data_IF_431322050940
#
_entry.id   IF_431322050940
#
_cell.length_a   1.000
_cell.length_b   1.000
_cell.length_c   1.000
_cell.angle_alpha   90.00
_cell.angle_beta   90.00
_cell.angle_gamma   90.00
#
_symmetry.space_group_name_H-M   'P 1'
#
loop_
_entity.id
_entity.type
_entity.pdbx_description
1 polymer ?
#
# COMPACT_ATOMS: atom_id res chain seq x y z
N UNK A 1 -8.80 -12.61 0.02
CA UNK A 1 -9.77 -12.94 -0.83
C UNK A 1 -9.32 -11.99 -1.72
N UNK A 2 -9.29 -12.18 -3.27
CA UNK A 2 -8.53 -11.88 -4.34
C UNK A 2 -10.51 -10.72 -5.49
N UNK A 3 -9.66 -9.67 -4.97
CA UNK A 3 -10.96 -9.02 -6.01
C UNK A 3 -10.41 -8.06 -7.03
N UNK A 4 -10.66 -8.07 -8.35
CA UNK A 4 -9.46 -7.46 -8.93
C UNK A 4 -8.69 -7.55 -8.97
N UNK A 5 -7.65 -6.89 -8.73
CA UNK A 5 -6.29 -6.92 -8.46
C UNK A 5 -5.64 -6.74 -6.95
N UNK A 6 -6.68 -6.58 -6.06
CA UNK A 6 -6.94 -6.12 -4.64
C UNK A 6 -6.88 -7.77 -3.62
N UNK A 7 -5.75 -7.96 -3.24
CA UNK A 7 -5.67 -9.54 -1.95
C UNK A 7 -6.59 -8.74 -1.04
N UNK A 8 -7.17 -8.94 -0.24
CA UNK A 8 -7.70 -8.76 1.10
C UNK A 8 -7.22 -10.05 1.99
N UNK A 9 -6.03 -9.54 3.22
CA UNK A 9 -6.05 -10.22 4.06
C UNK A 9 -7.33 -10.15 4.86
N UNK A 10 -7.57 -9.29 5.19
CA UNK A 10 -9.00 -9.49 6.49
C UNK A 10 -9.69 -7.72 5.94
N UNK A 11 -10.82 -7.87 6.05
CA UNK A 11 -11.44 -6.46 6.32
C UNK A 11 -11.75 -5.83 7.65
N UNK A 12 -10.93 -4.58 7.41
CA UNK A 12 -11.39 -3.85 8.84
C UNK A 12 -12.68 -3.47 9.12
N UNK A 13 -13.00 -3.48 10.33
CA UNK A 13 -14.32 -3.18 11.21
C UNK A 13 -14.68 -1.64 11.27
N UNK A 14 -13.95 -0.96 11.26
CA UNK A 14 -14.16 0.67 11.08
C UNK A 14 -14.16 0.98 9.46
N UNK A 15 -15.16 2.06 9.69
CA UNK A 15 -15.30 2.18 8.21
C UNK A 15 -15.36 4.36 8.33
N UNK A 16 -15.24 4.56 7.29
CA UNK A 16 -15.00 6.01 7.34
C UNK A 16 -13.66 6.79 7.63
N UNK A 17 -13.36 8.09 7.97
CA UNK A 17 -11.93 8.65 8.22
C UNK A 17 -11.57 9.14 7.04
N UNK A 18 -10.47 8.86 7.16
CA UNK A 18 -9.00 9.24 5.97
C UNK A 18 -8.29 8.36 5.61
N UNK A 19 -8.08 8.24 4.29
CA UNK A 19 -6.99 7.53 4.08
C UNK A 19 -5.81 8.60 3.48
N UNK A 20 -4.52 8.17 3.93
CA UNK A 20 -3.54 8.87 3.97
C UNK A 20 -2.31 8.07 3.17
N UNK A 21 -2.13 8.51 1.76
CA UNK A 21 -0.98 7.43 0.52
C UNK A 21 0.06 8.15 0.38
N UNK A 22 1.18 7.25 0.06
CA UNK A 22 2.70 7.79 -0.05
C UNK A 22 3.46 6.62 -1.05
N UNK A 23 3.84 7.01 -1.97
CA UNK A 23 4.54 6.24 -3.06
C UNK A 23 5.70 6.62 -3.09
N UNK A 24 6.59 5.46 -2.80
CA UNK A 24 8.10 5.94 -3.49
C UNK A 24 8.27 5.98 -5.05
N UNK A 25 9.20 6.94 -5.53
CA UNK A 25 9.47 7.30 -6.75
C UNK A 25 9.94 8.48 -7.07
N UNK A 26 9.53 9.28 -8.20
CA UNK A 26 9.99 10.59 -8.42
C UNK A 26 9.23 11.45 -7.86
N UNK A 27 7.95 11.22 -7.44
CA UNK A 27 7.45 12.29 -6.28
C UNK A 27 7.97 12.60 -4.94
N UNK A 28 8.78 11.57 -4.53
CA UNK A 28 8.68 11.22 -3.10
C UNK A 28 10.58 12.20 -3.04
N UNK A 29 10.45 13.47 -2.93
CA UNK A 29 11.92 13.65 -2.70
C UNK A 29 12.68 13.55 -1.21
N UNK A 30 13.38 13.17 -1.57
CA UNK A 30 14.41 12.96 -0.09
C UNK A 30 13.81 11.93 0.69
N UNK A 31 12.72 10.92 -0.11
CA UNK A 31 11.97 10.17 0.91
C UNK A 31 10.80 10.74 1.83
N UNK A 32 10.46 12.15 1.99
CA UNK A 32 9.59 12.96 2.66
C UNK A 32 8.87 12.18 2.91
N UNK A 33 8.08 11.95 1.98
CA UNK A 33 6.72 11.64 2.08
C UNK A 33 6.73 9.80 2.22
N UNK A 34 7.20 9.08 1.72
CA UNK A 34 7.16 7.36 2.69
C UNK A 34 8.00 7.43 3.40
N UNK A 35 8.94 8.69 4.56
CA UNK A 35 9.34 8.53 5.74
C UNK A 35 8.07 8.93 6.74
N UNK A 36 7.28 9.97 6.59
CA UNK A 36 6.61 10.08 6.95
C UNK A 36 5.24 9.20 7.34
N UNK A 37 4.55 8.79 6.12
CA UNK A 37 3.71 7.53 5.81
C UNK A 37 4.19 6.31 7.24
N UNK A 38 5.48 6.11 6.85
CA UNK A 38 5.84 5.26 8.18
C UNK A 38 6.16 5.05 9.41
N UNK A 39 6.26 6.35 9.53
CA UNK A 39 6.58 6.72 10.89
C UNK A 39 4.56 6.85 11.37
N UNK A 40 3.79 7.41 10.59
CA UNK A 40 2.69 7.03 11.40
C UNK A 40 1.94 5.63 11.30
N UNK A 41 2.50 5.20 10.16
CA UNK A 41 2.46 3.38 10.66
C UNK A 41 2.96 3.13 12.17
N UNK A 42 4.12 2.70 12.44
CA UNK A 42 4.75 2.61 13.55
C UNK A 42 4.26 3.06 14.71
N UNK A 43 3.61 4.68 14.90
CA UNK A 43 3.00 5.49 16.03
C UNK A 43 1.52 5.04 15.61
N UNK A 44 0.69 4.66 14.67
CA UNK A 44 -0.47 3.91 15.04
C UNK A 44 -0.73 2.51 15.40
N UNK A 45 0.26 1.62 15.27
CA UNK A 45 0.67 0.91 15.11
C UNK A 45 -0.24 0.20 14.06
N UNK A 46 -0.76 0.43 13.15
CA UNK A 46 -1.07 -0.21 11.55
C UNK A 46 -0.60 -1.46 11.25
N UNK A 47 -1.45 -2.49 10.88
CA UNK A 47 -1.40 -3.65 10.78
C UNK A 47 -2.08 -4.05 9.23
N UNK A 48 -1.10 -4.45 8.18
CA UNK A 48 -1.50 -4.73 7.07
C UNK A 48 -3.10 -5.18 6.67
N UNK A 49 -4.33 -4.99 6.05
CA UNK A 49 -5.13 -5.82 5.93
C UNK A 49 -5.05 -5.98 4.24
N UNK A 50 -5.20 -5.49 3.64
CA UNK A 50 -4.94 -5.47 1.76
C UNK A 50 -3.93 -5.20 1.38
N UNK A 51 -3.27 -6.06 0.07
CA UNK A 51 -2.41 -5.44 -0.81
C UNK A 51 -2.74 -5.50 -2.23
N UNK A 52 -2.10 -5.03 -3.11
CA UNK A 52 -2.25 -4.49 -4.82
C UNK A 52 -1.73 -5.59 -5.15
N UNK A 53 -1.89 -6.46 -5.98
CA UNK A 53 -0.70 -7.30 -6.93
C UNK A 53 0.10 -6.73 -7.88
N UNK A 54 1.46 -6.99 -7.79
CA UNK A 54 2.13 -6.10 -8.27
C UNK A 54 2.82 -6.62 -9.83
N UNK A 55 1.93 -7.71 -10.22
CA UNK A 55 2.62 -8.08 -11.81
C UNK A 55 2.16 -7.31 -12.88
N UNK A 56 1.20 -6.63 -12.44
CA UNK A 56 0.11 -5.80 -13.46
C UNK A 56 0.41 -4.85 -13.83
N UNK A 57 1.40 -3.91 -12.57
CA UNK A 57 1.65 -2.89 -12.58
C UNK A 57 2.76 -2.01 -12.54
N UNK A 58 3.81 -3.19 -11.66
CA UNK A 58 5.55 -3.16 -11.98
C UNK A 58 5.99 -3.60 -13.10
N UNK A 59 6.75 -3.22 -13.83
CA UNK A 59 7.98 -3.48 -14.91
C UNK A 59 8.61 -3.88 -13.83
N UNK A 60 9.21 -4.81 -13.54
CA UNK A 60 10.23 -6.04 -12.58
C UNK A 60 11.73 -5.35 -13.51
N UNK A 61 11.90 -5.04 -14.46
CA UNK A 61 13.81 -4.72 -15.06
C UNK A 61 13.68 -2.98 -14.59
N UNK A 62 12.58 -2.23 -14.41
CA UNK A 62 12.62 -0.78 -13.62
C UNK A 62 12.39 -0.93 -11.65
N UNK A 63 11.76 -1.64 -11.26
CA UNK A 63 11.45 -1.96 -10.15
C UNK A 63 11.72 -3.66 -9.75
N UNK A 64 12.91 -3.57 -9.59
CA UNK A 64 13.40 -4.60 -9.24
C UNK A 64 13.19 -5.78 -8.05
N UNK A 65 12.75 -6.55 -7.38
CA UNK A 65 12.37 -7.71 -6.48
C UNK A 65 14.02 -7.57 -6.21
N UNK A 66 13.76 -7.08 -4.24
CA UNK A 66 15.17 -7.13 -4.04
C UNK A 66 15.10 -8.50 -2.79
N UNK A 67 16.50 -8.92 -3.19
CA UNK A 67 17.19 -10.04 -2.20
C UNK A 67 17.26 -10.00 -0.60
N UNK A 68 17.00 -10.19 0.12
CA UNK A 68 18.07 -9.93 2.06
C UNK A 68 17.40 -11.13 2.41
N UNK A 69 18.68 -11.82 3.09
CA UNK A 69 19.20 -12.41 3.70
C UNK A 69 18.62 -12.46 5.40
N UNK A 70 17.70 -13.64 5.55
CA UNK A 70 17.30 -13.80 7.16
C UNK A 70 17.41 -15.31 7.38
N UNK A 71 17.08 -15.31 8.80
CA UNK A 71 16.85 -16.72 9.24
C UNK A 71 16.79 -18.18 8.33
N UNK A 72 15.93 -17.74 7.64
CA UNK A 72 15.45 -18.49 6.67
C UNK A 72 16.06 -18.64 5.41
N UNK A 73 16.98 -18.06 5.47
CA UNK A 73 17.94 -17.79 4.02
C UNK A 73 17.71 -16.38 3.42
N UNK A 74 17.63 -17.06 1.93
CA UNK A 74 17.67 -15.88 0.94
C UNK A 74 15.86 -15.28 0.79
N UNK A 75 15.19 -14.36 1.25
CA UNK A 75 14.20 -14.10 0.72
C UNK A 75 14.23 -13.14 -0.44
N UNK A 76 13.29 -13.20 -1.08
CA UNK A 76 12.88 -12.27 -2.62
C UNK A 76 11.50 -10.92 -2.03
N UNK A 77 11.33 -9.99 -2.12
CA UNK A 77 10.46 -8.83 -1.70
C UNK A 77 10.50 -8.58 -2.97
N UNK A 78 9.16 -8.73 -3.05
CA UNK A 78 8.70 -8.02 -4.73
C UNK A 78 8.03 -6.39 -4.29
N UNK A 79 7.89 -5.96 -5.15
CA UNK A 79 7.32 -4.27 -4.79
C UNK A 79 6.00 -4.67 -4.90
N UNK A 80 5.19 -3.67 -3.65
CA UNK A 80 4.14 -4.27 -2.79
C UNK A 80 3.02 -2.91 -2.41
N UNK A 81 2.08 -2.90 -3.20
CA UNK A 81 1.04 -1.21 -2.66
C UNK A 81 0.46 -1.69 -1.80
N UNK A 82 0.26 -1.49 -0.05
CA UNK A 82 -0.01 -2.11 1.01
C UNK A 82 -1.10 -1.23 1.65
N UNK A 83 -1.98 -2.11 2.20
CA UNK A 83 -2.48 -1.02 3.11
C UNK A 83 -3.10 -1.34 4.25
N UNK A 84 -3.16 -0.38 5.25
CA UNK A 84 -2.46 -0.25 6.57
C UNK A 84 -3.87 0.11 7.41
N UNK A 85 -4.21 0.23 8.76
CA UNK A 85 -4.83 0.35 9.65
C UNK A 85 -4.50 -0.10 11.36
N UNK A 86 -5.17 0.62 11.91
CA UNK A 86 -5.36 0.25 13.14
C UNK A 86 -7.01 0.77 13.33
N UNK A 87 -7.24 -0.28 14.58
CA UNK A 87 -8.79 -0.71 14.66
C UNK A 87 -9.10 0.48 15.20
N UNK A 88 -8.71 0.91 16.23
CA UNK A 88 -8.57 2.15 17.29
C UNK A 88 -8.77 3.14 16.50
N UNK A 89 -8.58 3.27 15.52
CA UNK A 89 -8.41 4.98 14.80
C UNK A 89 -9.04 4.69 13.23
N UNK A 90 -9.70 5.82 12.61
CA UNK A 90 -10.95 5.87 11.52
C UNK A 90 -9.43 6.81 10.17
N UNK A 91 -8.18 5.72 10.27
CA UNK A 91 -6.99 6.59 9.32
C UNK A 91 -6.18 4.92 9.11
N UNK A 92 -6.56 5.05 7.47
CA UNK A 92 -6.03 3.98 6.54
C UNK A 92 -4.88 4.75 6.04
N UNK A 93 -3.70 3.53 5.80
CA UNK A 93 -2.06 4.23 5.15
C UNK A 93 -2.11 3.28 3.94
N UNK A 94 -1.99 3.81 2.96
CA UNK A 94 -1.66 3.39 1.48
C UNK A 94 0.17 3.68 1.04
N UNK A 95 0.52 2.77 1.14
CA UNK A 95 2.47 3.14 0.76
C UNK A 95 2.27 1.75 -0.14
N UNK A 96 3.84 2.49 -0.90
CA UNK A 96 4.10 1.43 -2.00
C UNK A 96 5.25 2.28 -2.76
N UNK A 97 5.24 1.74 -4.15
CA UNK A 97 6.11 2.72 -5.09
C UNK A 97 5.15 2.77 -6.03
N UNK A 98 5.66 3.86 -7.12
CA UNK A 98 4.82 4.35 -8.01
C UNK A 98 4.99 3.47 -8.97
N UNK A 99 3.78 2.77 -9.43
CA UNK A 99 3.39 1.74 -10.24
C UNK A 99 4.00 2.37 -12.38
N UNK A 100 4.92 1.11 -13.00
CA UNK A 100 4.96 1.65 -14.30
C UNK A 100 4.39 1.76 -15.55
N UNK A 101 3.06 0.66 -14.74
CA UNK A 101 2.13 -0.12 -16.12
C UNK A 101 0.79 0.40 -15.68
N UNK A 102 -0.23 0.56 -16.18
CA UNK A 102 -1.93 0.53 -16.20
C UNK A 102 -2.09 1.45 -15.03
N UNK A 103 -1.56 2.93 -15.52
CA UNK A 103 -2.20 3.73 -14.11
C UNK A 103 -3.82 4.04 -13.79
N UNK A 104 -4.42 3.56 -14.85
CA UNK A 104 -5.82 4.36 -14.56
C UNK A 104 -6.10 3.10 -13.92
N UNK A 105 -5.89 1.22 -14.08
CA UNK A 105 -6.51 0.36 -13.28
C UNK A 105 -5.70 0.77 -12.06
N UNK A 106 -4.46 1.06 -11.77
CA UNK A 106 -4.27 0.97 -10.70
C UNK A 106 -4.55 2.19 -9.60
N UNK A 107 -5.28 3.34 -10.03
CA UNK A 107 -6.33 4.38 -9.52
C UNK A 107 -7.41 3.77 -9.08
N UNK A 108 -8.05 3.02 -10.39
CA UNK A 108 -9.12 2.37 -9.80
C UNK A 108 -9.12 1.28 -8.69
N UNK A 109 -8.15 0.65 -8.47
CA UNK A 109 -7.78 -0.29 -7.53
C UNK A 109 -8.33 0.21 -6.08
N UNK A 110 -7.35 1.63 -6.30
CA UNK A 110 -7.37 2.55 -4.94
C UNK A 110 -8.69 2.58 -4.77
N UNK A 111 -9.62 3.43 -5.66
CA UNK A 111 -10.90 4.40 -5.82
C UNK A 111 -11.85 3.32 -4.95
N UNK A 112 -11.43 1.32 -6.02
CA UNK A 112 -12.35 0.82 -4.84
C UNK A 112 -12.03 0.56 -3.65
N UNK A 113 -11.02 0.40 -3.01
CA UNK A 113 -10.78 -0.06 -1.63
C UNK A 113 -11.07 1.22 -0.63
N UNK A 114 -10.82 2.36 -1.12
CA UNK A 114 -11.48 3.60 -0.72
C UNK A 114 -12.87 3.89 -0.47
N UNK A 115 -13.83 3.72 -1.37
CA UNK A 115 -15.22 3.27 -1.38
C UNK A 115 -15.49 1.89 -0.44
N UNK A 116 -15.00 1.17 -0.49
CA UNK A 116 -15.08 -0.32 0.55
C UNK A 116 -14.94 0.54 1.99
N UNK A 117 -14.18 1.30 2.28
CA UNK A 117 -14.00 1.99 3.47
C UNK A 117 -14.50 3.11 3.75
N UNK A 118 -15.11 3.60 3.10
CA UNK A 118 -16.36 4.81 3.25
C UNK A 118 -15.72 6.33 3.51
N UNK A 119 -14.46 6.32 3.14
CA UNK A 119 -13.15 6.77 3.97
C UNK A 119 -13.99 8.21 3.12
N UNK A 120 -13.54 9.57 3.78
CA UNK A 120 -14.16 10.78 3.58
C UNK A 120 -13.70 11.59 3.06
N UNK A 121 -12.21 11.38 3.11
CA UNK A 121 -10.57 11.98 2.32
C UNK A 121 -9.55 11.21 2.15
N UNK A 122 -8.91 11.59 0.93
CA UNK A 122 -7.69 10.95 0.48
C UNK A 122 -6.74 12.43 0.31
N UNK A 123 -5.63 11.66 0.80
CA UNK A 123 -4.44 12.48 1.11
C UNK A 123 -3.24 11.85 0.89
#
# INVERSE_FOLDING_TARGET
MLENYTFWENRPNQTGGVLIAAFEGWNDAGNASSWALKHLREDFDAKPFAHIEAEQFYDFSETRPLVHLDENGRQLDWPVTRFSANSDQKIFLLEGIEPQLQWKTFVQEINSVASSLEVSMVI
#
